data_IF_274651125245
#
_entry.id   IF_274651125245
#
_cell.length_a   1.000
_cell.length_b   1.000
_cell.length_c   1.000
_cell.angle_alpha   90.00
_cell.angle_beta   90.00
_cell.angle_gamma   90.00
#
_symmetry.space_group_name_H-M   'P 1'
#
loop_
_entity.id
_entity.type
_entity.pdbx_description
1 polymer ?
#
# COMPACT_ATOMS: atom_id res chain seq x y z
N UNK A 1 0.17 11.09 -40.91
CA UNK A 1 -0.39 12.05 -40.31
C UNK A 1 0.58 11.93 -38.84
N UNK A 2 1.15 12.96 -38.82
CA UNK A 2 1.35 12.57 -37.49
C UNK A 2 0.95 13.04 -36.34
N UNK A 3 0.25 12.45 -35.12
CA UNK A 3 -0.65 12.06 -33.89
C UNK A 3 -0.39 13.46 -33.44
N UNK A 4 -1.18 14.23 -33.29
CA UNK A 4 -0.82 15.86 -32.20
C UNK A 4 -0.99 15.29 -31.07
N UNK A 5 -0.59 16.12 -30.32
CA UNK A 5 -0.23 16.05 -28.62
C UNK A 5 -1.64 15.73 -27.77
N UNK A 6 -2.95 16.25 -28.46
CA UNK A 6 -4.22 16.41 -28.49
C UNK A 6 -4.33 15.29 -28.58
N UNK A 7 -4.55 14.55 -29.56
CA UNK A 7 -5.22 13.17 -30.01
C UNK A 7 -4.53 12.16 -29.13
N UNK A 8 -3.11 12.15 -28.86
CA UNK A 8 -2.29 11.46 -28.01
C UNK A 8 -2.73 11.06 -26.85
N UNK A 9 -2.98 12.34 -26.32
CA UNK A 9 -3.74 12.85 -24.77
C UNK A 9 -5.11 11.88 -24.73
N UNK A 10 -6.13 12.23 -25.52
CA UNK A 10 -7.44 11.40 -25.65
C UNK A 10 -7.17 9.92 -25.83
N UNK A 11 -6.26 9.74 -26.62
CA UNK A 11 -6.07 7.91 -26.43
C UNK A 11 -5.41 7.27 -24.96
N UNK A 12 -4.55 7.86 -24.27
CA UNK A 12 -4.29 7.80 -23.56
C UNK A 12 -5.29 7.74 -21.99
N UNK A 13 -5.94 9.00 -22.17
CA UNK A 13 -7.28 8.67 -21.00
C UNK A 13 -7.94 7.49 -21.39
N UNK A 14 -8.35 7.43 -22.60
CA UNK A 14 -9.11 5.98 -23.31
C UNK A 14 -8.49 4.87 -22.32
N UNK A 15 -7.35 4.99 -22.61
CA UNK A 15 -6.46 3.40 -22.53
C UNK A 15 -6.38 2.54 -21.29
N UNK A 16 -6.29 4.21 -20.42
CA UNK A 16 -6.49 4.07 -18.77
C UNK A 16 -7.82 3.43 -18.53
N UNK A 17 -8.79 4.71 -19.01
CA UNK A 17 -10.40 3.83 -18.20
C UNK A 17 -10.66 2.70 -18.64
N UNK A 18 -10.37 1.91 -20.17
CA UNK A 18 -10.49 0.50 -19.93
C UNK A 18 -9.90 -0.23 -19.44
N UNK A 19 -8.45 -0.20 -18.60
CA UNK A 19 -7.82 -0.70 -18.28
C UNK A 19 -8.33 -0.84 -16.91
N UNK A 20 -9.10 0.50 -16.53
CA UNK A 20 -9.65 0.43 -14.83
C UNK A 20 -10.80 -0.42 -14.82
N UNK A 21 -11.57 -0.12 -15.94
CA UNK A 21 -12.79 -1.02 -16.26
C UNK A 21 -12.38 -2.49 -16.25
N UNK A 22 -11.46 -2.54 -16.20
CA UNK A 22 -11.14 -4.40 -16.85
C UNK A 22 -10.65 -5.33 -15.28
N UNK A 23 -10.13 -4.22 -15.04
CA UNK A 23 -9.58 -4.52 -13.17
C UNK A 23 -10.93 -4.52 -12.16
N UNK A 24 -11.83 -3.77 -12.09
CA UNK A 24 -13.02 -3.91 -11.62
C UNK A 24 -13.96 -4.91 -12.08
N UNK A 25 -14.11 -4.96 -13.07
CA UNK A 25 -14.84 -6.54 -13.60
C UNK A 25 -13.87 -7.98 -13.42
N UNK A 26 -12.80 -7.47 -12.97
CA UNK A 26 -12.04 -9.29 -12.58
C UNK A 26 -11.95 -9.31 -11.21
N UNK A 27 -12.65 -8.49 -10.31
CA UNK A 27 -12.44 -8.13 -8.88
C UNK A 27 -10.86 -8.33 -9.05
N UNK A 28 -10.37 -7.47 -9.26
CA UNK A 28 -8.65 -7.60 -8.69
C UNK A 28 -8.58 -6.91 -7.49
N UNK A 29 -8.24 -7.05 -7.15
CA UNK A 29 -7.66 -5.97 -5.76
C UNK A 29 -7.22 -4.91 -5.20
N UNK A 30 -7.25 -3.56 -5.72
CA UNK A 30 -6.74 -2.04 -5.71
C UNK A 30 -6.57 -1.83 -4.19
N UNK A 31 -5.28 -1.28 -3.78
CA UNK A 31 -5.13 -0.74 -2.66
C UNK A 31 -5.51 1.00 -2.97
N UNK A 32 -6.38 1.59 -2.55
CA UNK A 32 -6.30 2.69 -2.66
C UNK A 32 -5.69 3.99 -1.72
N UNK A 33 -4.77 4.40 -2.25
CA UNK A 33 -3.35 5.87 -1.69
C UNK A 33 -4.07 6.66 -2.19
N UNK A 34 -5.07 7.46 -0.37
CA UNK A 34 -5.58 8.60 -0.81
C UNK A 34 -4.84 9.38 -0.78
N UNK A 35 -5.07 11.10 -0.46
CA UNK A 35 -4.23 12.10 -1.38
C UNK A 35 -3.74 12.15 0.20
N UNK A 36 -4.32 12.28 1.31
CA UNK A 36 -3.62 12.68 2.86
C UNK A 36 -2.19 12.03 2.37
N UNK A 37 -1.99 10.67 2.20
CA UNK A 37 -0.58 10.07 2.16
C UNK A 37 0.68 11.10 1.67
N UNK A 38 0.00 11.94 0.79
CA UNK A 38 1.41 13.00 0.05
C UNK A 38 2.53 13.99 1.20
N UNK A 39 1.41 13.97 2.74
CA UNK A 39 2.29 14.56 3.90
C UNK A 39 3.41 13.57 4.31
N UNK A 40 3.00 12.37 4.03
CA UNK A 40 4.37 11.07 4.41
C UNK A 40 5.80 11.01 3.18
N UNK A 41 5.10 11.27 1.73
CA UNK A 41 5.88 11.01 1.03
C UNK A 41 7.46 11.56 1.40
N UNK A 42 7.97 12.82 2.07
CA UNK A 42 8.90 13.54 1.82
C UNK A 42 9.27 13.09 3.78
N UNK A 43 8.92 12.07 4.21
CA UNK A 43 9.04 11.96 5.79
C UNK A 43 9.69 10.80 6.00
N UNK A 44 8.57 9.74 5.06
CA UNK A 44 9.29 8.24 4.99
C UNK A 44 10.29 8.31 3.94
N UNK A 45 11.64 6.87 4.48
CA UNK A 45 12.12 6.20 3.33
C UNK A 45 11.73 6.03 2.48
N UNK A 46 12.32 5.52 1.27
CA UNK A 46 11.71 4.73 -0.29
C UNK A 46 11.18 3.29 0.42
N UNK A 47 12.05 3.02 1.13
CA UNK A 47 11.92 1.17 1.50
C UNK A 47 10.77 1.23 2.47
N UNK A 48 10.36 2.23 3.43
CA UNK A 48 9.07 2.52 4.16
C UNK A 48 7.93 2.52 3.33
N UNK A 49 7.86 3.47 2.35
CA UNK A 49 6.85 3.77 0.93
C UNK A 49 6.65 2.55 0.16
N UNK A 50 7.61 1.41 0.17
CA UNK A 50 7.38 0.50 -0.43
C UNK A 50 6.89 -0.68 0.18
N UNK A 51 7.23 -0.89 1.39
CA UNK A 51 6.45 -1.85 2.39
C UNK A 51 4.97 -1.31 2.64
N UNK A 52 4.83 0.20 2.82
CA UNK A 52 3.22 0.30 2.78
C UNK A 52 2.27 0.00 1.56
N UNK A 53 3.18 0.26 0.45
CA UNK A 53 2.46 0.09 -0.60
C UNK A 53 1.99 -1.48 -0.46
N UNK A 54 3.27 -2.62 -0.37
CA UNK A 54 2.78 -4.11 -0.25
C UNK A 54 2.03 -4.44 0.85
N UNK A 55 1.78 -4.06 1.74
CA UNK A 55 0.82 -4.34 3.01
C UNK A 55 -0.64 -3.97 1.96
N UNK A 56 -0.48 -2.97 1.79
CA UNK A 56 -1.93 -2.42 1.14
C UNK A 56 -2.76 -3.03 0.09
N UNK A 57 -1.08 -3.90 -1.20
CA UNK A 57 -1.95 -4.68 -1.80
C UNK A 57 -2.17 -6.38 -1.67
N UNK A 58 -1.77 -6.65 -0.33
CA UNK A 58 -1.61 -7.72 0.07
C UNK A 58 -2.52 -7.73 1.31
N UNK A 59 -3.47 -6.48 2.10
CA UNK A 59 -4.45 -6.65 2.64
C UNK A 59 -5.49 -7.19 2.15
N UNK A 60 -6.62 -7.43 3.12
CA UNK A 60 -8.04 -7.62 2.98
C UNK A 60 -8.74 -6.53 2.83
N UNK A 61 -9.34 -5.86 1.66
CA UNK A 61 -10.13 -5.02 1.64
C UNK A 61 -11.35 -4.58 2.25
N UNK A 62 -11.77 -5.57 3.12
CA UNK A 62 -13.33 -4.86 4.33
C UNK A 62 -12.53 -4.74 5.48
N UNK A 63 -11.21 -5.43 6.00
CA UNK A 63 -10.37 -5.08 7.68
C UNK A 63 -9.02 -4.52 7.52
N UNK A 64 -8.42 -4.46 6.02
CA UNK A 64 -7.05 -3.61 6.08
C UNK A 64 -6.01 -4.38 6.49
N UNK A 65 -6.53 -5.99 6.82
CA UNK A 65 -5.60 -6.65 7.44
C UNK A 65 -4.51 -7.56 6.39
N UNK A 66 -3.59 -7.30 7.02
CA UNK A 66 -2.17 -7.69 6.39
C UNK A 66 -1.24 -9.33 6.94
N UNK A 67 -1.41 -10.28 7.37
CA UNK A 67 -0.63 -11.53 7.98
C UNK A 67 0.27 -11.97 7.55
N UNK A 68 1.25 -11.76 6.57
CA UNK A 68 2.20 -12.23 6.00
C UNK A 68 3.64 -11.95 6.96
N UNK A 69 4.55 -12.76 6.76
CA UNK A 69 5.22 -13.31 7.81
C UNK A 69 6.59 -11.86 7.55
N UNK A 70 7.47 -11.22 8.23
CA UNK A 70 8.70 -10.61 8.15
C UNK A 70 9.83 -11.22 7.14
N UNK A 71 9.74 -12.54 6.88
CA UNK A 71 10.61 -13.48 5.80
C UNK A 71 9.94 -13.03 4.58
N UNK A 72 8.91 -13.67 4.54
CA UNK A 72 8.07 -13.57 3.26
C UNK A 72 7.96 -12.02 2.65
N UNK A 73 7.80 -11.23 3.30
CA UNK A 73 8.21 -9.82 3.14
C UNK A 73 9.30 -9.42 2.72
N UNK A 74 10.47 -9.87 3.28
CA UNK A 74 11.64 -9.69 2.72
C UNK A 74 11.95 -10.44 1.79
N UNK A 75 11.70 -11.88 1.68
CA UNK A 75 12.09 -12.28 0.45
C UNK A 75 11.42 -11.78 -0.65
N UNK A 76 10.08 -11.10 -0.54
CA UNK A 76 9.58 -10.55 -2.04
C UNK A 76 10.12 -8.93 -2.38
N UNK A 77 10.27 -7.99 -1.26
CA UNK A 77 10.81 -6.75 -1.43
C UNK A 77 13.20 -7.47 -1.74
N UNK A 78 13.79 -8.34 -1.42
CA UNK A 78 14.64 -8.47 -1.62
C UNK A 78 15.54 -8.21 -0.62
N UNK A 79 15.05 -7.90 0.25
CA UNK A 79 15.54 -7.24 1.57
C UNK A 79 16.04 -7.92 2.73
N UNK A 80 16.72 -7.56 4.02
CA UNK A 80 16.98 -8.61 5.02
C UNK A 80 15.60 -8.57 5.92
N UNK A 81 15.41 -9.58 6.81
CA UNK A 81 13.83 -9.10 7.68
C UNK A 81 14.52 -7.96 8.92
N UNK A 82 15.70 -7.83 8.87
CA UNK A 82 16.13 -6.33 9.68
C UNK A 82 15.64 -5.40 8.88
N UNK A 83 16.15 -4.57 7.90
CA UNK A 83 15.77 -3.74 6.78
C UNK A 83 14.04 -4.12 7.05
N UNK A 84 13.52 -4.85 7.17
CA UNK A 84 11.77 -4.89 6.97
C UNK A 84 11.42 -4.48 8.44
N UNK A 85 11.82 -5.25 9.45
CA UNK A 85 11.38 -4.46 10.29
C UNK A 85 11.73 -3.12 11.22
N UNK A 86 13.13 -2.65 10.22
CA UNK A 86 12.93 -0.75 10.39
C UNK A 86 11.99 -0.40 9.66
N UNK A 87 11.69 -0.67 8.48
CA UNK A 87 10.42 -0.23 7.54
C UNK A 87 8.99 -0.19 8.65
N UNK A 88 8.82 -1.46 9.37
CA UNK A 88 7.76 -1.84 10.02
C UNK A 88 7.60 -0.50 10.96
N UNK A 89 8.96 -0.38 11.72
CA UNK A 89 8.65 0.42 13.35
C UNK A 89 8.98 1.61 12.55
N UNK A 90 8.91 2.30 11.49
CA UNK A 90 9.32 3.50 10.93
C UNK A 90 7.37 4.01 9.89
N UNK A 91 6.64 3.14 9.58
CA UNK A 91 5.27 3.38 9.89
C UNK A 91 4.54 3.29 10.56
N UNK A 92 4.70 2.47 11.82
CA UNK A 92 4.18 2.70 13.35
C UNK A 92 4.47 4.03 13.73
N UNK A 93 5.72 4.22 13.94
CA UNK A 93 6.34 5.51 14.36
C UNK A 93 5.35 6.88 13.41
N UNK A 94 5.10 6.97 12.42
CA UNK A 94 3.84 7.21 11.74
C UNK A 94 2.63 7.77 11.69
N UNK A 95 2.13 6.53 12.75
CA UNK A 95 0.61 6.41 12.52
C UNK A 95 0.61 5.76 11.32
N UNK A 96 0.72 5.27 10.29
CA UNK A 96 0.08 4.79 9.16
C UNK A 96 -0.65 3.46 9.18
N UNK A 97 0.64 2.40 10.32
CA UNK A 97 -0.03 0.90 10.52
C UNK A 97 0.14 0.68 11.92
N UNK A 98 -0.51 -0.30 12.56
CA UNK A 98 -0.39 -0.94 14.00
C UNK A 98 -0.24 -2.57 13.79
N UNK A 99 1.06 -3.37 14.32
CA UNK A 99 1.23 -4.41 14.59
C UNK A 99 0.76 -5.12 15.62
N UNK A 100 0.10 -6.47 15.42
CA UNK A 100 -0.40 -7.01 16.57
C UNK A 100 -0.28 -8.62 16.44
N UNK A 101 0.23 -9.25 17.63
CA UNK A 101 0.20 -10.83 17.48
C UNK A 101 -0.60 -10.84 18.63
N UNK A 102 -1.50 -11.83 17.50
CA UNK A 102 -2.47 -12.47 18.15
C UNK A 102 -2.87 -13.65 19.05
N UNK A 103 -1.86 -14.23 18.69
CA UNK A 103 -0.84 -15.52 19.49
C UNK A 103 0.68 -15.57 20.04
N UNK A 104 0.64 -16.37 21.36
CA UNK A 104 2.06 -16.72 21.72
C UNK A 104 2.74 -17.48 19.81
N UNK A 105 4.13 -16.75 19.91
CA UNK A 105 4.74 -17.09 18.71
C UNK A 105 3.60 -17.67 16.95
N UNK A 106 2.74 -16.57 17.01
CA UNK A 106 2.24 -16.20 15.84
C UNK A 106 2.70 -15.40 15.08
N UNK A 107 2.32 -15.49 13.78
CA UNK A 107 2.16 -14.29 12.79
C UNK A 107 1.92 -12.76 13.52
N UNK A 108 2.39 -11.66 12.89
CA UNK A 108 2.18 -10.64 13.24
C UNK A 108 0.67 -10.58 12.14
N UNK A 109 -0.15 -9.45 12.74
CA UNK A 109 -0.89 -8.97 11.74
C UNK A 109 -0.76 -7.35 11.97
N UNK A 110 -0.78 -6.90 10.60
CA UNK A 110 -0.52 -5.63 10.54
C UNK A 110 -1.89 -4.71 9.19
N UNK A 111 -2.46 -3.95 10.43
CA UNK A 111 -3.67 -3.19 10.27
C UNK A 111 -3.22 -1.74 9.42
N UNK A 112 -4.03 -1.36 8.42
CA UNK A 112 -3.78 0.10 8.16
C UNK A 112 -4.52 0.68 8.51
N UNK A 113 -3.59 2.18 8.78
CA UNK A 113 -4.05 3.08 10.10
C UNK A 113 -5.03 4.12 8.84
N UNK A 114 -6.40 5.06 9.31
CA UNK A 114 -6.92 6.38 8.56
C UNK A 114 -5.65 7.06 8.64
N UNK A 115 -5.15 7.82 7.71
CA UNK A 115 -4.08 9.22 7.66
C UNK A 115 -4.82 10.35 8.27
N UNK A 116 -5.84 11.08 8.71
CA UNK A 116 -6.16 11.18 9.32
C UNK A 116 -7.35 10.85 10.82
N UNK A 117 -6.75 11.97 12.24
CA UNK A 117 -7.72 11.58 13.06
C UNK A 117 -8.96 11.56 12.47
N UNK A 118 -9.44 10.24 12.61
CA UNK A 118 -11.60 9.96 12.97
C UNK A 118 -11.57 10.78 14.35
N UNK A 119 -12.06 11.60 14.33
CA UNK A 119 -12.78 12.50 15.98
C UNK A 119 -13.73 11.17 15.83
N UNK A 120 -13.71 10.50 16.94
CA UNK A 120 -14.83 9.34 16.96
C UNK A 120 -16.05 10.00 17.83
N UNK A 121 -17.11 10.27 17.25
CA UNK A 121 -18.05 10.49 18.34
C UNK A 121 -18.35 9.53 19.47
#
# INVERSE_FOLDING_TARGET
MEETKLSQSVRLKKEHAIWRESLFAKKEGFFPLFSGFKEYLPKLSNGAVTLFIYIGLHSNNETGECFHSVDRIASFLKKTPRTINSYFKELEEAGLIERLQLRLNGVSHTFIRPYTEQKGD
#
